data_IF_177417006739
#
_entry.id   IF_177417006739
#
_cell.length_a   1.000
_cell.length_b   1.000
_cell.length_c   1.000
_cell.angle_alpha   90.00
_cell.angle_beta   90.00
_cell.angle_gamma   90.00
#
_symmetry.space_group_name_H-M   'P 1'
#
loop_
_entity.id
_entity.type
_entity.pdbx_description
1 polymer ?
#
# COMPACT_ATOMS: atom_id res chain seq x y z
N UNK A 1 30.83 -21.93 -36.09
CA UNK A 1 30.27 -22.10 -34.59
C UNK A 1 30.41 -21.04 -33.81
N UNK A 2 31.76 -19.88 -33.86
CA UNK A 2 31.58 -18.97 -32.87
C UNK A 2 30.09 -17.52 -32.80
N UNK A 3 29.50 -17.76 -34.51
CA UNK A 3 28.87 -17.13 -34.82
C UNK A 3 27.05 -17.15 -34.16
N UNK A 4 27.16 -18.69 -34.16
CA UNK A 4 25.65 -19.50 -33.43
C UNK A 4 25.87 -19.19 -31.70
N UNK A 5 26.88 -19.32 -31.35
CA UNK A 5 26.84 -18.90 -29.89
C UNK A 5 26.79 -17.54 -29.77
N UNK A 6 26.98 -16.72 -30.11
CA UNK A 6 26.39 -15.19 -29.98
C UNK A 6 25.38 -14.88 -30.38
N UNK A 7 24.68 -15.66 -31.19
CA UNK A 7 23.27 -15.30 -31.52
C UNK A 7 21.97 -16.44 -30.65
N UNK A 8 22.63 -17.17 -29.80
CA UNK A 8 22.11 -17.92 -29.14
C UNK A 8 22.14 -17.62 -27.47
N UNK A 9 23.60 -16.30 -27.01
CA UNK A 9 23.72 -16.27 -26.22
C UNK A 9 22.68 -14.89 -25.88
N UNK A 10 22.60 -14.12 -26.87
CA UNK A 10 21.74 -12.83 -27.11
C UNK A 10 19.94 -13.25 -26.93
N UNK A 11 19.98 -14.50 -27.90
CA UNK A 11 18.64 -14.93 -27.28
C UNK A 11 18.18 -14.95 -25.94
N UNK A 12 19.09 -15.83 -25.09
CA UNK A 12 18.91 -16.13 -23.88
C UNK A 12 18.74 -14.77 -23.16
N UNK A 13 19.74 -13.80 -23.19
CA UNK A 13 19.84 -13.12 -22.51
C UNK A 13 18.44 -12.25 -22.58
N UNK A 14 17.37 -12.21 -23.91
CA UNK A 14 16.19 -11.63 -24.77
C UNK A 14 15.26 -12.15 -23.56
N UNK A 15 15.32 -13.52 -23.37
CA UNK A 15 14.23 -14.36 -22.72
C UNK A 15 14.28 -14.04 -21.55
N UNK A 16 15.55 -14.17 -20.46
CA UNK A 16 16.01 -13.85 -19.34
C UNK A 16 15.22 -12.38 -19.07
N UNK A 17 15.82 -11.50 -20.20
CA UNK A 17 14.49 -10.19 -19.48
C UNK A 17 13.31 -10.05 -19.82
N UNK A 18 12.66 -10.67 -20.46
CA UNK A 18 11.01 -10.30 -20.54
C UNK A 18 10.51 -10.99 -19.14
N UNK A 19 11.09 -12.63 -18.50
CA UNK A 19 11.09 -13.00 -17.75
C UNK A 19 11.21 -11.98 -16.60
N UNK A 20 12.38 -11.73 -16.18
CA UNK A 20 11.66 -10.70 -15.30
C UNK A 20 10.86 -9.69 -14.98
N UNK A 21 11.08 -9.01 -16.03
CA UNK A 21 9.65 -7.50 -16.54
C UNK A 21 8.17 -8.32 -16.20
N UNK A 22 8.36 -9.62 -16.59
CA UNK A 22 6.84 -10.44 -16.20
C UNK A 22 6.71 -10.81 -14.86
N UNK A 23 7.80 -10.37 -13.93
CA UNK A 23 7.39 -11.35 -12.58
C UNK A 23 7.57 -9.81 -11.66
N UNK A 24 7.13 -8.02 -12.43
CA UNK A 24 7.26 -7.11 -12.21
C UNK A 24 5.75 -6.56 -11.63
N UNK A 25 4.97 -7.45 -11.76
CA UNK A 25 3.56 -7.21 -11.34
C UNK A 25 3.07 -7.26 -10.21
N UNK A 26 3.56 -7.82 -9.27
CA UNK A 26 3.67 -7.19 -8.37
C UNK A 26 4.51 -5.96 -7.32
N UNK A 27 3.67 -4.72 -8.11
CA UNK A 27 4.14 -3.60 -6.87
C UNK A 27 3.41 -3.72 -5.85
N UNK A 28 4.37 -4.24 -5.03
CA UNK A 28 4.16 -4.28 -3.68
C UNK A 28 3.45 -3.18 -3.44
N UNK A 29 2.54 -3.08 -2.76
CA UNK A 29 1.54 -1.43 -2.79
C UNK A 29 1.90 -0.95 -1.95
N UNK A 30 3.42 -0.51 -2.26
CA UNK A 30 3.31 1.23 -0.98
C UNK A 30 2.50 1.74 -1.29
N UNK A 31 1.60 1.67 -0.17
CA UNK A 31 -0.14 2.19 -0.21
C UNK A 31 0.68 4.00 -0.15
N UNK A 32 0.27 4.95 -1.51
CA UNK A 32 0.92 5.96 -1.66
C UNK A 32 -0.01 6.85 -0.82
N UNK A 33 0.54 6.88 0.52
CA UNK A 33 -0.13 7.67 1.79
C UNK A 33 -0.32 8.98 1.48
N UNK A 34 -1.29 9.88 0.86
CA UNK A 34 -1.34 11.26 1.14
C UNK A 34 -0.88 11.64 2.13
N UNK A 35 0.64 12.56 2.42
CA UNK A 35 1.15 13.09 3.53
C UNK A 35 0.05 14.29 4.02
N UNK A 36 -1.46 14.50 3.46
CA UNK A 36 -2.48 15.52 4.22
C UNK A 36 -3.56 14.79 4.99
N UNK A 37 -3.76 15.24 6.70
CA UNK A 37 -4.25 15.09 7.13
C UNK A 37 -5.62 15.25 6.56
N UNK A 38 -6.37 14.54 6.53
CA UNK A 38 -7.89 14.72 6.30
C UNK A 38 -9.01 15.96 7.24
N UNK A 39 -8.95 16.90 7.02
CA UNK A 39 -9.28 17.71 8.29
C UNK A 39 -10.49 17.53 8.94
N UNK A 40 -11.31 16.66 8.29
CA UNK A 40 -12.53 16.39 8.53
C UNK A 40 -12.41 14.81 10.05
N UNK A 41 -11.31 14.90 10.18
CA UNK A 41 -11.19 13.18 11.22
C UNK A 41 -11.47 13.33 12.50
N UNK A 42 -11.83 13.67 12.96
CA UNK A 42 -11.86 14.04 14.85
C UNK A 42 -11.67 12.89 15.84
N UNK A 43 -11.87 11.79 15.50
CA UNK A 43 -11.27 10.43 16.24
C UNK A 43 -11.72 8.91 15.67
N UNK A 44 -11.01 8.37 15.89
CA UNK A 44 -10.87 6.95 15.72
C UNK A 44 -11.75 5.55 16.83
N UNK A 45 -12.08 4.84 15.94
CA UNK A 45 -12.17 3.29 16.72
C UNK A 45 -11.52 2.01 15.74
N UNK A 46 -11.18 1.47 16.97
CA UNK A 46 -10.21 -0.01 16.41
C UNK A 46 -11.22 -1.69 17.50
N UNK A 47 -10.86 -1.95 16.54
CA UNK A 47 -11.64 -3.71 16.76
C UNK A 47 -10.97 -4.36 18.45
N UNK A 48 -9.78 -3.55 18.63
CA UNK A 48 -9.13 -3.77 19.94
C UNK A 48 -9.18 -3.31 21.04
N UNK A 49 -9.93 -2.14 20.86
CA UNK A 49 -10.57 -1.01 21.80
C UNK A 49 -11.86 -1.25 21.66
N UNK A 50 -12.30 -1.64 21.13
CA UNK A 50 -13.95 -1.95 20.85
C UNK A 50 -14.62 -0.46 20.49
N UNK A 51 -15.49 -0.02 21.09
CA UNK A 51 -16.01 1.38 20.83
C UNK A 51 -15.52 2.75 21.36
N UNK A 52 -14.29 2.42 22.05
CA UNK A 52 -13.57 3.62 22.68
C UNK A 52 -13.08 4.84 21.25
N UNK A 53 -13.18 5.88 21.60
CA UNK A 53 -12.96 7.16 21.48
C UNK A 53 -11.18 7.67 21.29
N UNK A 54 -10.62 6.92 20.68
CA UNK A 54 -9.02 7.11 19.93
C UNK A 54 -8.76 8.62 19.50
N UNK A 55 -7.95 8.84 19.93
CA UNK A 55 -7.14 10.09 19.56
C UNK A 55 -6.89 9.89 17.47
N UNK A 56 -7.76 10.66 17.05
CA UNK A 56 -7.70 10.61 15.65
C UNK A 56 -5.92 10.98 15.13
N UNK A 57 -5.62 9.51 14.69
CA UNK A 57 -4.87 9.76 14.07
C UNK A 57 -4.77 10.01 12.15
N UNK A 58 -3.63 11.29 11.90
CA UNK A 58 -3.93 12.25 11.08
C UNK A 58 -4.10 11.54 9.48
N UNK A 59 -3.82 10.11 9.10
CA UNK A 59 -4.02 9.29 8.11
C UNK A 59 -3.61 8.22 8.43
N UNK A 60 -4.82 6.57 7.62
CA UNK A 60 -4.38 5.60 8.63
C UNK A 60 -3.11 5.01 8.06
N UNK A 61 -1.90 5.59 7.30
CA UNK A 61 -0.51 4.83 6.98
C UNK A 61 -0.03 6.16 7.99
N UNK A 62 0.28 7.37 8.29
CA UNK A 62 0.87 7.79 9.35
C UNK A 62 0.61 7.66 10.25
N UNK A 63 -0.30 7.16 10.96
CA UNK A 63 -0.95 6.97 12.25
C UNK A 63 -0.79 5.72 13.09
N UNK A 64 0.23 4.66 12.11
CA UNK A 64 0.41 3.57 12.64
C UNK A 64 -0.83 2.88 12.84
N UNK A 65 -1.93 3.51 12.29
CA UNK A 65 -3.30 2.85 12.72
C UNK A 65 -3.60 1.47 12.68
N UNK A 66 -4.05 0.24 13.39
CA UNK A 66 -3.81 -1.02 13.44
C UNK A 66 -5.09 -0.90 12.40
N UNK A 67 -4.84 -2.52 11.55
CA UNK A 67 -5.82 -3.02 11.04
C UNK A 67 -7.35 -2.75 11.45
N UNK A 68 -8.20 -2.94 10.59
CA UNK A 68 -9.61 -2.28 10.80
C UNK A 68 -9.59 -1.41 11.90
N UNK A 69 -9.24 -0.64 11.97
CA UNK A 69 -9.60 0.61 12.99
C UNK A 69 -10.40 1.73 11.68
N UNK A 70 -10.82 2.61 12.04
CA UNK A 70 -12.39 3.12 11.48
C UNK A 70 -11.95 5.18 12.30
N UNK A 71 -11.77 5.67 10.91
CA UNK A 71 -11.59 6.83 10.98
C UNK A 71 -13.40 7.85 11.16
N UNK A 72 -13.46 8.51 12.08
CA UNK A 72 -14.67 9.12 11.95
C UNK A 72 -14.69 10.88 11.77
N UNK A 73 -15.34 11.71 11.42
CA UNK A 73 -15.75 12.51 11.26
C UNK A 73 -15.65 12.94 12.69
N UNK A 74 -15.86 14.24 12.67
CA UNK A 74 -16.81 15.35 14.70
C UNK A 74 -18.22 14.97 14.34
N UNK A 75 -18.65 14.86 13.31
CA UNK A 75 -20.19 14.45 13.60
C UNK A 75 -20.57 13.20 13.85
N UNK A 76 -19.28 12.48 13.50
CA UNK A 76 -19.35 10.98 14.15
C UNK A 76 -19.89 9.90 12.73
N UNK A 77 -19.90 10.81 11.66
CA UNK A 77 -19.63 9.79 10.25
C UNK A 77 -18.35 9.12 9.73
N UNK A 78 -18.73 6.99 9.57
CA UNK A 78 -17.03 6.95 9.31
C UNK A 78 -16.67 7.98 7.50
N UNK A 79 -15.40 7.86 8.07
CA UNK A 79 -14.69 8.48 6.77
C UNK A 79 -14.42 7.42 6.15
N UNK A 80 -13.06 6.70 6.86
CA UNK A 80 -12.90 5.42 5.93
C UNK A 80 -11.90 4.49 7.23
N UNK A 81 -11.86 3.23 7.06
CA UNK A 81 -11.17 2.15 7.32
C UNK A 81 -9.53 1.70 7.17
N UNK A 82 -8.53 1.70 8.29
CA UNK A 82 -7.25 1.59 7.94
C UNK A 82 -7.04 0.07 7.82
N UNK A 83 -6.60 -0.16 6.60
CA UNK A 83 -6.52 -2.09 6.66
C UNK A 83 -4.50 -2.21 6.59
#
# INVERSE_FOLDING_TARGET
>A
MAATFKLNLMALLLVYSMILLAQTDETWGARACSPVCSSDVSYMTCPSSGDEKLPASCNCCQSGATTGCILYSSNGTPISNCE
#
